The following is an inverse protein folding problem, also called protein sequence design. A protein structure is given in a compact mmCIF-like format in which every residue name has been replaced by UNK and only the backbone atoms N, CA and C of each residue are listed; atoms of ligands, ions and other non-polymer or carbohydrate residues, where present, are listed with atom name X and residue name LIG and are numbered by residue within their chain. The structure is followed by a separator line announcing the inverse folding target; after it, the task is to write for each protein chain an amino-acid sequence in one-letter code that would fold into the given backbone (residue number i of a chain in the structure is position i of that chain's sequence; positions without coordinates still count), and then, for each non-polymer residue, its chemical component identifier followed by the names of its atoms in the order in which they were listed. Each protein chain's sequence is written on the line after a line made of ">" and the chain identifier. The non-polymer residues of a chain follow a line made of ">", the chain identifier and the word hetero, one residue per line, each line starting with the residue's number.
data_IF_108555956219
#
_entry.id   IF_108555956219
#
_cell.length_a   1.000
_cell.length_b   1.000
_cell.length_c   1.000
_cell.angle_alpha   90.00
_cell.angle_beta   90.00
_cell.angle_gamma   90.00
#
_symmetry.space_group_name_H-M   'P 1'
#
loop_
_entity.id
_entity.type
_entity.pdbx_description
1 polymer ?
#
# COMPACT_ATOMS: atom_id res chain seq x y z
N UNK A 1 2.98 -13.60 10.85
CA UNK A 1 3.68 -12.36 10.22
C UNK A 1 4.44 -11.39 10.27
N UNK A 2 5.57 -11.48 9.03
CA UNK A 2 6.16 -10.12 9.77
C UNK A 2 6.14 -9.03 9.01
N UNK A 3 6.29 -7.62 8.72
CA UNK A 3 6.32 -6.65 8.40
C UNK A 3 6.82 -6.44 7.13
N UNK A 4 6.88 -5.87 6.08
CA UNK A 4 7.83 -5.54 4.92
C UNK A 4 8.50 -4.53 5.00
N UNK A 5 7.87 -3.45 5.76
CA UNK A 5 8.51 -1.78 5.97
C UNK A 5 8.28 -1.43 7.15
N UNK A 6 9.39 -0.78 8.01
CA UNK A 6 9.24 -0.33 9.15
C UNK A 6 8.58 0.94 9.32
N UNK A 7 8.56 2.08 10.54
CA UNK A 7 8.49 3.27 11.10
C UNK A 7 9.27 3.90 10.03
N UNK A 8 10.71 3.82 10.02
CA UNK A 8 11.30 4.20 9.50
C UNK A 8 11.52 4.35 7.83
N UNK A 9 10.87 3.97 6.98
CA UNK A 9 10.31 3.36 5.80
C UNK A 9 9.29 4.48 5.58
N UNK A 10 8.51 4.18 6.03
CA UNK A 10 7.11 5.61 5.86
C UNK A 10 7.90 6.64 6.26
N UNK A 11 8.73 7.04 6.96
CA UNK A 11 9.10 8.39 7.59
C UNK A 11 9.85 9.16 6.28
N UNK A 12 10.47 8.05 5.40
CA UNK A 12 11.37 8.69 4.46
C UNK A 12 10.26 9.41 3.31
N UNK A 13 9.30 8.98 3.22
CA UNK A 13 8.35 9.63 2.13
C UNK A 13 6.65 10.59 2.87
N UNK A 14 6.68 10.40 4.43
CA UNK A 14 5.49 10.73 5.05
C UNK A 14 5.76 11.03 6.43
N UNK A 15 5.77 12.29 6.76
CA UNK A 15 5.62 12.68 7.91
C UNK A 15 4.71 11.99 9.30
N UNK A 16 5.60 11.30 9.77
CA UNK A 16 4.46 10.21 10.71
C UNK A 16 5.13 10.90 12.19
N UNK A 17 4.68 10.75 13.42
CA UNK A 17 5.09 11.44 14.73
C UNK A 17 5.73 10.21 15.09
N UNK A 18 7.20 10.60 16.17
CA UNK A 18 8.22 10.03 16.38
C UNK A 18 7.36 9.25 17.53
N UNK A 19 6.02 9.75 18.43
CA UNK A 19 5.44 9.11 19.43
C UNK A 19 4.47 8.62 19.05
N UNK A 20 4.35 7.91 18.05
CA UNK A 20 3.06 7.14 17.74
C UNK A 20 3.19 6.08 17.88
N UNK A 21 2.46 5.02 18.33
CA UNK A 21 1.87 3.84 19.18
C UNK A 21 2.45 2.90 18.06
N UNK A 22 3.40 1.73 18.19
CA UNK A 22 4.35 1.06 17.52
C UNK A 22 3.49 -0.07 16.96
N UNK A 23 2.96 -0.75 17.96
CA UNK A 23 2.07 -1.44 17.90
C UNK A 23 0.68 -1.62 16.95
N UNK A 24 0.44 -0.15 17.64
CA UNK A 24 -0.75 0.02 16.67
C UNK A 24 -0.08 0.54 15.14
N UNK A 25 1.16 1.05 14.85
CA UNK A 25 1.57 1.27 13.02
C UNK A 25 1.93 -0.40 12.67
N UNK A 26 2.35 -1.11 13.58
CA UNK A 26 2.68 -2.33 12.76
C UNK A 26 1.10 -2.87 11.93
N UNK A 27 0.21 -3.21 13.38
CA UNK A 27 -1.09 -3.54 12.58
C UNK A 27 -1.41 -2.33 11.47
N UNK A 28 -1.84 -1.13 11.24
CA UNK A 28 -1.89 -0.93 9.70
C UNK A 28 -0.43 -1.06 9.04
N UNK A 29 0.48 -1.30 9.04
CA UNK A 29 1.04 -2.02 8.04
C UNK A 29 0.73 -3.46 7.78
N UNK A 30 0.44 -3.96 8.46
CA UNK A 30 0.26 -5.75 8.24
C UNK A 30 -1.09 -5.09 6.92
N UNK A 31 -2.18 -4.50 7.59
CA UNK A 31 -3.55 -4.60 6.98
C UNK A 31 -2.94 -4.21 5.53
N UNK A 32 -2.25 -3.12 5.82
CA UNK A 32 -1.74 -2.53 4.24
C UNK A 32 -1.36 -3.71 3.59
N UNK A 33 -0.32 -4.00 4.29
CA UNK A 33 0.03 -5.51 3.51
C UNK A 33 -0.73 -6.38 3.11
N UNK A 34 -1.53 -7.08 4.03
CA UNK A 34 -2.52 -8.05 3.30
C UNK A 34 -3.67 -7.55 2.53
N UNK A 35 -4.02 -6.33 2.92
CA UNK A 35 -5.47 -6.24 2.30
C UNK A 35 -5.03 -5.06 1.07
N UNK A 36 -3.97 -4.51 0.99
CA UNK A 36 -3.87 -3.78 0.06
C UNK A 36 -3.11 -3.97 -1.39
N UNK A 37 -1.92 -4.52 -0.80
CA UNK A 37 -0.86 -4.83 -1.31
C UNK A 37 -0.93 -6.22 -1.58
N UNK A 38 -1.10 -7.47 -1.44
CA UNK A 38 -1.41 -8.49 -1.80
C UNK A 38 -2.29 -8.94 -2.87
N UNK A 39 -3.30 -8.64 -2.63
CA UNK A 39 -4.63 -7.81 -4.20
C UNK A 39 -3.86 -7.79 -5.46
N UNK A 40 -2.80 -6.66 -5.37
CA UNK A 40 -2.22 -6.20 -6.42
C UNK A 40 -1.47 -6.93 -7.18
N UNK A 41 -0.17 -7.96 -6.04
CA UNK A 41 1.13 -8.50 -6.94
C UNK A 41 0.41 -9.91 -7.12
N UNK A 42 -0.81 -10.23 -6.33
CA UNK A 42 -1.18 -11.80 -6.36
C UNK A 42 -0.49 -12.31 -5.27
N UNK A 43 -1.01 -13.67 -4.63
CA UNK A 43 -1.15 -14.80 -3.62
C UNK A 43 0.89 -14.85 -3.63
N UNK A 44 0.79 -15.55 -5.09
CA UNK A 44 2.20 -16.81 -5.35
C UNK A 44 2.95 -15.77 -5.17
N UNK A 45 3.15 -14.27 -5.74
CA UNK A 45 4.42 -13.42 -5.63
C UNK A 45 4.49 -12.86 -3.95
N UNK A 46 3.44 -12.87 -3.62
CA UNK A 46 3.44 -12.50 -1.71
C UNK A 46 3.68 -13.34 -0.98
N UNK A 47 3.41 -14.58 -1.43
CA UNK A 47 3.52 -15.50 -0.16
C UNK A 47 5.81 -15.45 -0.27
N UNK A 48 6.40 -15.98 -1.71
CA UNK A 48 7.38 -15.48 -1.64
C UNK A 48 7.92 -14.61 -1.48
N UNK A 49 7.88 -13.40 -1.60
CA UNK A 49 8.49 -12.00 -0.80
C UNK A 49 8.30 -12.31 0.73
N UNK A 50 7.48 -12.62 1.47
CA UNK A 50 7.53 -13.31 2.67
C UNK A 50 8.58 -14.35 3.01
N UNK A 51 8.83 -14.97 2.59
CA UNK A 51 9.44 -16.39 2.56
C UNK A 51 11.02 -16.12 2.66
N UNK A 52 10.98 -14.90 1.32
CA UNK A 52 12.75 -14.78 1.04
C UNK A 52 12.53 -13.56 0.34
N UNK A 53 12.88 -12.64 1.49
CA UNK A 53 12.53 -11.08 0.90
C UNK A 53 14.23 -10.85 0.52
N UNK A 54 14.81 -11.05 0.69
CA UNK A 54 16.12 -10.48 0.05
C UNK A 54 16.43 -11.18 -1.26
N UNK A 55 16.17 -12.61 -2.15
CA UNK A 55 15.85 -12.31 -3.15
C UNK A 55 14.79 -11.22 -4.06
N UNK A 56 13.92 -10.50 -3.58
CA UNK A 56 13.76 -9.56 -4.24
C UNK A 56 14.15 -8.25 -3.94
N UNK A 57 14.49 -7.91 -3.15
CA UNK A 57 15.72 -6.84 -3.07
C UNK A 57 15.22 -5.24 -3.82
N UNK A 58 15.18 -6.03 -5.36
CA UNK A 58 14.95 -4.70 -6.17
C UNK A 58 13.59 -4.33 -6.88
N UNK A 59 12.55 -5.20 -5.96
CA UNK A 59 11.22 -5.02 -5.96
C UNK A 59 10.72 -4.52 -4.68
N UNK A 60 11.30 -4.76 -3.78
CA UNK A 60 11.44 -4.36 -2.35
C UNK A 60 11.87 -2.58 -2.39
N UNK A 61 12.75 -2.30 -2.42
CA UNK A 61 13.48 -1.05 -1.87
C UNK A 61 13.39 -0.27 -3.84
N UNK A 62 13.26 -0.56 -5.05
CA UNK A 62 13.50 -0.20 -5.72
C UNK A 62 14.48 0.32 -6.40
N UNK A 63 14.25 1.21 -7.91
CA UNK A 63 15.81 1.31 -8.09
C UNK A 63 15.75 1.77 -9.80
N UNK A 64 17.52 1.87 -10.39
CA UNK A 64 17.56 2.16 -11.50
C UNK A 64 17.30 1.03 -11.63
N UNK A 65 16.81 0.50 -13.32
CA UNK A 65 16.80 -0.74 -14.20
C UNK A 65 16.91 -0.34 -15.42
N UNK A 66 17.45 -0.92 -16.39
CA UNK A 66 17.15 -1.41 -17.68
C UNK A 66 16.52 -2.00 -18.57
N UNK A 67 15.67 -1.70 -19.68
CA UNK A 67 14.79 -2.54 -20.20
C UNK A 67 15.04 -2.01 -22.02
N UNK A 68 15.42 -2.64 -22.45
CA UNK A 68 15.49 -2.25 -24.31
C UNK A 68 16.38 -1.81 -24.38
N UNK A 69 17.46 -1.22 -23.63
CA UNK A 69 18.31 -0.54 -23.61
C UNK A 69 18.11 0.81 -23.24
N UNK A 70 16.80 1.10 -22.46
CA UNK A 70 16.60 2.42 -21.88
C UNK A 70 16.71 2.12 -20.19
N UNK A 71 17.09 3.23 -19.64
CA UNK A 71 17.07 3.45 -17.78
C UNK A 71 15.66 3.82 -17.48
N UNK A 72 15.15 3.01 -16.62
CA UNK A 72 13.97 3.46 -16.16
C UNK A 72 14.33 3.12 -14.36
N UNK A 73 13.19 3.57 -13.66
CA UNK A 73 13.42 3.78 -12.33
C UNK A 73 12.11 2.89 -11.20
N UNK A 74 12.04 2.01 -11.18
CA UNK A 74 11.22 1.44 -9.93
C UNK A 74 11.18 2.14 -8.71
N UNK A 75 9.45 2.55 -8.25
CA UNK A 75 9.28 3.01 -6.47
C UNK A 75 9.97 2.08 -6.13
N UNK A 76 9.64 1.14 -5.89
CA UNK A 76 9.60 -0.39 -4.84
C UNK A 76 8.38 -0.23 -4.42
N UNK A 77 8.37 -1.59 -3.45
CA UNK A 77 6.95 -2.28 -2.94
C UNK A 77 6.78 -0.61 -1.62
N UNK A 78 8.08 -0.87 -1.24
CA UNK A 78 8.16 -0.12 0.32
C UNK A 78 7.16 1.37 0.46
N UNK A 79 7.71 2.08 -1.27
CA UNK A 79 6.78 2.86 -1.33
C UNK A 79 5.44 3.30 -1.48
N UNK A 80 5.31 2.00 -2.01
CA UNK A 80 3.58 1.82 -1.80
C UNK A 80 3.02 1.47 -0.63
N UNK A 81 3.72 0.67 -0.16
CA UNK A 81 3.00 -0.09 1.56
C UNK A 81 3.00 1.74 2.25
N UNK A 82 4.02 2.23 2.42
CA UNK A 82 3.89 3.38 3.15
C UNK A 82 3.15 4.20 2.77
N UNK A 83 2.70 4.40 1.91
CA UNK A 83 1.17 5.45 1.18
C UNK A 83 -0.37 4.58 1.59
N UNK A 84 0.01 3.29 1.68
CA UNK A 84 -1.18 3.00 1.63
C UNK A 84 -1.13 2.76 3.67
N UNK A 85 -0.04 2.36 4.17
CA UNK A 85 -0.19 2.38 5.72
C UNK A 85 -0.48 3.86 6.05
N UNK A 86 0.20 4.88 5.43
CA UNK A 86 -0.23 6.27 6.13
C UNK A 86 -1.59 6.53 5.95
N UNK A 87 -2.47 6.47 4.79
CA UNK A 87 -3.61 6.34 4.72
C UNK A 87 -4.54 5.57 5.35
N UNK A 88 -4.27 4.67 6.08
CA UNK A 88 -4.90 4.09 7.37
C UNK A 88 -4.53 5.03 8.70
N UNK A 89 -3.69 5.02 8.37
CA UNK A 89 -3.02 5.51 9.90
C UNK A 89 -4.01 7.20 9.73
N UNK A 90 -4.40 8.15 9.09
CA UNK A 90 -4.69 9.14 9.06
C UNK A 90 -5.83 8.76 9.96
N UNK A 91 -6.48 7.70 9.38
CA UNK A 91 -7.95 7.31 9.80
C UNK A 91 -8.64 6.74 11.73
N UNK A 92 -7.39 5.45 11.59
CA UNK A 92 -7.36 4.98 12.84
C UNK A 92 -6.47 5.68 14.13
N UNK A 93 -5.33 6.74 13.60
CA UNK A 93 -4.98 7.29 14.60
C UNK A 93 -5.20 8.11 16.04
N UNK A 94 -6.23 8.57 15.42
CA UNK A 94 -6.88 9.58 16.81
C UNK A 94 -7.61 8.54 17.85
N UNK A 95 -7.91 7.23 17.20
CA UNK A 95 -8.84 6.40 17.55
C UNK A 95 -8.36 5.44 18.90
N UNK A 96 -8.59 4.96 20.11
CA UNK A 96 -8.24 4.22 20.80
C UNK A 96 -9.53 3.47 21.41
N UNK A 97 -9.46 1.93 21.41
CA UNK A 97 -10.46 1.17 21.80
C UNK A 97 -10.17 1.04 23.56
N UNK A 98 -11.15 1.22 24.06
CA UNK A 98 -11.20 1.16 25.88
C UNK A 98 -11.91 -0.32 26.30
N UNK A 99 -12.05 -0.51 27.55
CA UNK A 99 -13.18 -1.80 27.93
C UNK A 99 -14.34 -1.20 27.90
N UNK A 100 -14.79 0.23 27.40
CA UNK A 100 -16.25 0.20 27.74
C UNK A 100 -16.26 1.13 26.55
N UNK A 101 -15.46 1.71 25.55
CA UNK A 101 -15.57 2.02 24.13
C UNK A 101 -14.71 2.68 22.97
N UNK A 102 -15.37 2.77 22.07
CA UNK A 102 -13.87 3.04 21.34
C UNK A 102 -14.35 4.70 21.23
N UNK A 103 -12.83 5.25 21.83
CA UNK A 103 -13.02 6.98 21.86
C UNK A 103 -11.99 7.77 21.08
N UNK A 104 -12.21 8.90 21.11
CA UNK A 104 -11.58 9.78 19.97
C UNK A 104 -10.04 10.55 21.24
N UNK A 105 -8.96 10.49 21.32
CA UNK A 105 -8.35 11.45 21.80
C UNK A 105 -8.26 12.66 21.89
N UNK A 106 -8.96 13.34 22.57
CA UNK A 106 -8.65 15.57 22.89
C UNK A 106 -7.38 15.26 23.40
N UNK A 107 -6.99 16.28 23.08
CA UNK A 107 -5.71 17.32 23.44
C UNK A 107 -6.02 18.55 23.98
N UNK A 108 -6.01 19.25 25.25
CA UNK A 108 -6.15 20.12 25.39
C UNK A 108 -5.41 21.60 24.47
N UNK A 109 -4.46 21.34 23.66
CA UNK A 109 -3.91 22.29 22.81
C UNK A 109 -4.48 21.81 21.37
N UNK A 110 -4.74 20.89 21.05
CA UNK A 110 -4.92 20.75 19.71
C UNK A 110 -6.45 19.56 19.22
N UNK A 111 -7.25 19.28 17.99
CA UNK A 111 -8.02 18.74 17.93
C UNK A 111 -7.61 17.75 17.01
N UNK A 112 -8.13 16.34 16.94
CA UNK A 112 -8.06 15.74 15.82
C UNK A 112 -8.82 16.94 14.31
N UNK A 113 -8.32 16.57 13.65
CA UNK A 113 -8.63 16.31 11.81
C UNK A 113 -10.27 15.80 12.18
N UNK A 114 -11.20 16.29 11.40
CA UNK A 114 -12.59 16.54 10.84
C UNK A 114 -12.78 15.24 10.19
N UNK A 115 -13.75 14.65 10.20
CA UNK A 115 -13.82 12.93 9.81
C UNK A 115 -13.31 13.54 8.27
N UNK A 116 -14.22 14.32 7.03
CA UNK A 116 -14.12 15.11 5.88
C UNK A 116 -12.32 15.21 5.86
N UNK A 117 -11.99 16.24 6.41
CA UNK A 117 -10.59 16.19 6.08
C UNK A 117 -9.92 15.24 6.13
N UNK A 118 -10.48 13.87 7.44
CA UNK A 118 -9.28 12.37 7.63
C UNK A 118 -9.83 11.99 5.75
N UNK A 119 -10.77 11.47 5.82
CA UNK A 119 -11.23 11.31 4.08
C UNK A 119 -10.84 11.75 3.22
N UNK A 120 -10.04 12.92 2.80
CA UNK A 120 -9.66 13.49 1.86
C UNK A 120 -8.18 12.95 2.01
N UNK A 121 -7.80 13.39 3.13
CA UNK A 121 -6.66 12.72 3.16
C UNK A 121 -6.42 10.95 3.25
N UNK A 122 -6.94 10.63 3.03
CA UNK A 122 -7.04 9.06 3.25
C UNK A 122 -6.92 8.82 1.70
N UNK A 123 -8.06 9.41 0.86
CA UNK A 123 -8.37 9.13 -0.55
C UNK A 123 -7.29 9.27 -1.16
N UNK A 124 -6.59 10.53 -1.07
CA UNK A 124 -5.68 11.27 -1.71
C UNK A 124 -4.00 9.89 -1.73
N UNK A 125 -3.82 9.72 -0.48
CA UNK A 125 -3.03 8.55 0.22
C UNK A 125 -3.01 7.36 -0.57
N UNK A 126 -4.26 7.07 -1.07
CA UNK A 126 -4.63 5.64 -1.95
C UNK A 126 -4.70 5.73 -3.17
N UNK A 127 -4.79 7.22 -3.33
CA UNK A 127 -4.88 7.49 -4.89
C UNK A 127 -3.17 7.49 -5.53
N UNK A 128 -2.43 8.07 -4.77
CA UNK A 128 -1.35 7.80 -4.93
C UNK A 128 -0.28 6.39 -5.11
N UNK A 129 -0.67 5.73 -3.72
CA UNK A 129 -0.80 4.56 -3.76
C UNK A 129 -0.48 3.67 -5.05
N UNK A 130 -1.57 3.84 -5.92
CA UNK A 130 -2.12 3.06 -6.99
C UNK A 130 -1.21 3.66 -7.65
N UNK A 131 -1.04 5.22 -8.06
CA UNK A 131 -0.14 5.40 -9.02
C UNK A 131 1.42 4.99 -8.40
N UNK A 132 1.57 4.84 -7.63
CA UNK A 132 3.33 4.45 -7.54
C UNK A 132 3.13 2.91 -8.17
N UNK A 133 2.09 2.12 -7.25
CA UNK A 133 1.65 0.61 -7.64
C UNK A 133 1.97 0.42 -9.47
N UNK A 134 1.14 1.46 -9.93
CA UNK A 134 1.27 0.85 -11.88
C UNK A 134 2.53 1.46 -11.95
N UNK A 135 3.26 2.36 -11.42
CA UNK A 135 5.17 2.10 -12.02
C UNK A 135 5.90 0.75 -11.29
N UNK A 136 5.64 0.51 -10.10
CA UNK A 136 6.36 -1.15 -9.75
C UNK A 136 5.64 -1.92 -10.90
N UNK A 137 3.85 -1.60 -11.31
CA UNK A 137 3.72 -3.03 -12.47
C UNK A 137 4.09 -2.78 -13.39
N UNK A 138 4.49 -1.77 -14.14
CA UNK A 138 5.39 -1.27 -15.45
C UNK A 138 7.19 -2.22 -15.23
N UNK A 139 7.50 -1.94 -13.73
CA UNK A 139 8.72 -2.98 -13.47
C UNK A 139 8.62 -4.33 -14.06
N UNK A 140 7.65 -4.81 -13.16
CA UNK A 140 7.22 -6.40 -12.78
C UNK A 140 6.83 -7.03 -14.83
N UNK A 141 6.06 -6.17 -15.71
CA UNK A 141 6.34 -6.12 -16.94
C UNK A 141 7.32 -6.37 -17.95
N UNK A 142 8.01 -5.07 -17.95
CA UNK A 142 9.37 -5.25 -18.55
C UNK A 142 10.28 -6.39 -17.80
N UNK A 143 10.32 -6.46 -16.69
CA UNK A 143 11.59 -7.47 -16.94
C UNK A 143 10.86 -9.12 -16.45
N UNK A 144 9.51 -9.32 -17.39
CA UNK A 144 9.18 -10.45 -17.24
C UNK A 144 9.14 -11.17 -16.16
N UNK A 145 8.80 -10.12 -14.73
CA UNK A 145 8.73 -11.12 -13.38
C UNK A 145 8.30 -12.53 -13.39
N UNK A 146 9.04 -13.92 -13.46
CA UNK A 146 8.24 -14.92 -13.36
C UNK A 146 7.20 -15.32 -12.88
N UNK A 147 7.27 -15.09 -11.35
CA UNK A 147 6.10 -14.93 -10.51
C UNK A 147 5.09 -13.89 -10.85
N UNK A 148 4.97 -13.20 -11.17
CA UNK A 148 3.77 -12.20 -11.75
C UNK A 148 2.95 -12.37 -13.08
N UNK A 149 1.61 -12.48 -12.54
CA UNK A 149 1.15 -12.82 -13.66
C UNK A 149 0.03 -11.70 -13.19
N UNK A 150 -0.01 -10.68 -14.87
CA UNK A 150 -0.42 -9.55 -15.36
C UNK A 150 -1.54 -10.19 -15.23
N UNK A 151 -2.99 -9.98 -14.50
CA UNK A 151 -4.38 -10.23 -15.04
C UNK A 151 -4.76 -9.38 -15.04
N UNK A 152 -4.64 -8.86 -16.62
CA UNK A 152 -5.56 -7.75 -16.88
C UNK A 152 -7.10 -8.55 -16.87
N UNK A 153 -8.01 -8.00 -15.81
CA UNK A 153 -8.87 -8.66 -15.88
C UNK A 153 -9.62 -7.81 -17.55
N UNK A 154 -9.76 -8.36 -18.14
CA UNK A 154 -10.59 -8.29 -19.76
C UNK A 154 -12.53 -8.07 -18.74
N UNK A 155 -12.22 -7.20 -18.41
CA UNK A 155 -13.97 -6.80 -18.24
C UNK A 155 -14.48 -6.94 -20.16
N UNK A 156 -14.29 -8.16 -20.03
CA UNK A 156 -15.58 -8.39 -20.90
C UNK A 156 -17.04 -7.72 -20.90
N UNK A 157 -17.06 -6.64 -21.70
CA UNK A 157 -18.12 -5.99 -21.45
C UNK A 157 -19.20 -6.32 -22.53
N UNK A 158 -19.59 -7.80 -22.70
CA UNK A 158 -20.25 -8.30 -23.37
C UNK A 158 -21.71 -8.24 -22.76
N UNK A 159 -22.24 -7.44 -22.67
CA UNK A 159 -23.88 -6.81 -22.01
C UNK A 159 -24.48 -7.05 -24.07
N UNK A 160 -24.69 -8.36 -24.31
CA UNK A 160 -25.72 -8.75 -25.03
C UNK A 160 -27.01 -9.11 -25.04
N UNK A 161 -28.07 -7.93 -25.44
CA UNK A 161 -28.90 -8.00 -25.12
C UNK A 161 -29.72 -8.95 -26.42
N UNK A 162 -29.95 -9.81 -26.04
CA UNK A 162 -30.91 -10.97 -26.80
C UNK A 162 -32.31 -10.31 -26.84
N UNK A 163 -32.66 -9.78 -28.23
CA UNK A 163 -34.04 -9.06 -28.49
C UNK A 163 -35.03 -10.63 -28.14
N UNK A 164 -36.20 -10.33 -27.93
CA UNK A 164 -37.12 -11.26 -27.44
C UNK A 164 -37.96 -10.90 -28.67
N UNK A 165 -38.51 -11.29 -29.87
CA UNK A 165 -39.50 -11.70 -30.92
C UNK A 165 -40.53 -12.23 -30.34
#
# INVERSE_FOLDING_TARGET
>A
MQPLITRTDIAKYRQISKSSNDAKLNEMILDAQMLDLQPLIGESLYNKLLATPEEYQDLIEGGIYEAEGIGYTNYGLKMVLAYFTYARHIIFSSVTDTAYSVVEKLNDTSRPADASSKKTIYSLNRDAAFQIWENVKKYLIRTHHPDFTNCQRTISTGLRFKKIV
#
